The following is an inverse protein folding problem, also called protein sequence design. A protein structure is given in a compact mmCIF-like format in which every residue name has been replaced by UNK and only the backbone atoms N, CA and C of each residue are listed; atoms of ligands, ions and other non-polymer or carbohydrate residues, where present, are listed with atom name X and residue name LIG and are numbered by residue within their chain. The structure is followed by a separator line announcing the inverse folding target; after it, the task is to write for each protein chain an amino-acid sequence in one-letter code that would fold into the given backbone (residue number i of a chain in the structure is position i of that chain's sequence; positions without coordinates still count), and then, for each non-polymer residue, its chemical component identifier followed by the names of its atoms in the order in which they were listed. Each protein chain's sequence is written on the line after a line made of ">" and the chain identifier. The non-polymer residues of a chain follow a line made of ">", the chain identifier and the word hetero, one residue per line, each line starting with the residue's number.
data_IF_954450139572
#
_entry.id   IF_954450139572
#
_cell.length_a   1.000
_cell.length_b   1.000
_cell.length_c   1.000
_cell.angle_alpha   90.00
_cell.angle_beta   90.00
_cell.angle_gamma   90.00
#
_symmetry.space_group_name_H-M   'P 1'
#
loop_
_entity.id
_entity.type
_entity.pdbx_description
1 polymer ?
#
# COMPACT_ATOMS: atom_id res chain seq x y z
N UNK A 1 -0.26 8.69 7.90
CA UNK A 1 -0.18 7.15 8.56
C UNK A 1 -1.75 6.58 8.12
N UNK A 2 -2.74 6.91 7.97
CA UNK A 2 -3.77 5.93 7.91
C UNK A 2 -3.98 5.78 6.06
N UNK A 3 -3.19 6.48 4.98
CA UNK A 3 -3.30 6.23 3.97
C UNK A 3 -2.20 5.20 3.38
N UNK A 4 -1.11 5.16 4.25
CA UNK A 4 -0.22 4.56 4.08
C UNK A 4 -0.57 2.78 5.18
N UNK A 5 -1.34 2.98 6.12
CA UNK A 5 -1.60 1.60 6.93
C UNK A 5 -2.58 0.82 5.67
N UNK A 6 -3.81 1.56 4.91
CA UNK A 6 -4.51 1.15 3.85
C UNK A 6 -3.60 0.66 2.93
N UNK A 7 -2.42 0.97 2.40
CA UNK A 7 -1.43 0.52 1.19
C UNK A 7 -0.84 -0.69 1.39
N UNK A 8 -0.63 -0.97 2.92
CA UNK A 8 0.17 -2.39 3.38
C UNK A 8 -0.86 -3.59 3.85
N UNK A 9 -1.67 -3.00 4.14
CA UNK A 9 -2.74 -4.37 4.87
C UNK A 9 -3.36 -4.83 3.92
N UNK A 10 -3.47 -6.31 4.09
CA UNK A 10 -4.41 -6.78 2.95
C UNK A 10 -5.67 -6.92 3.25
N UNK A 11 -6.56 -6.17 2.55
CA UNK A 11 -8.39 -5.79 2.77
C UNK A 11 -8.53 -7.05 2.01
N UNK A 12 -9.28 -7.98 2.54
CA UNK A 12 -10.75 -8.73 2.53
C UNK A 12 -11.35 -8.23 0.93
N UNK A 13 -12.00 -8.55 0.63
CA UNK A 13 -13.19 -8.01 -1.26
C UNK A 13 -14.32 -7.53 0.10
N UNK A 14 -14.60 -6.30 -0.43
CA UNK A 14 -15.51 -5.33 0.09
C UNK A 14 -16.79 -6.11 0.44
N UNK A 15 -17.34 -6.38 1.59
CA UNK A 15 -18.69 -7.24 1.84
C UNK A 15 -18.73 -8.44 1.92
N UNK A 16 -17.37 -8.86 2.05
CA UNK A 16 -17.09 -10.31 2.82
C UNK A 16 -16.96 -10.36 4.12
N UNK A 17 -17.16 -11.50 4.87
CA UNK A 17 -17.33 -11.75 6.57
C UNK A 17 -16.19 -11.42 7.34
N UNK A 18 -14.65 -11.22 6.41
CA UNK A 18 -13.85 -10.61 7.33
C UNK A 18 -13.17 -9.44 6.93
N UNK A 19 -14.11 -8.80 6.36
CA UNK A 19 -13.64 -6.81 5.85
C UNK A 19 -13.57 -6.37 7.17
N UNK A 20 -13.99 -6.26 8.16
CA UNK A 20 -13.60 -6.39 9.12
C UNK A 20 -12.25 -6.23 9.78
N UNK A 21 -11.92 -7.12 9.96
CA UNK A 21 -10.25 -7.57 10.00
C UNK A 21 -9.59 -6.64 9.38
N UNK A 22 -9.43 -7.02 8.28
CA UNK A 22 -8.96 -5.20 7.49
C UNK A 22 -8.73 -3.91 7.83
N UNK A 23 -10.49 -3.82 8.02
CA UNK A 23 -10.13 -2.57 8.81
C UNK A 23 -9.58 -2.65 9.86
N UNK A 24 -9.82 -3.14 11.25
CA UNK A 24 -9.19 -3.25 11.90
C UNK A 24 -7.79 -3.29 12.16
N UNK A 25 -7.43 -4.05 11.38
CA UNK A 25 -5.46 -3.91 11.08
C UNK A 25 -5.17 -2.39 10.45
N UNK A 26 -5.90 -1.67 9.76
CA UNK A 26 -5.39 -0.35 8.98
C UNK A 26 -5.31 0.50 10.24
N UNK A 27 -6.43 0.14 11.45
CA UNK A 27 -6.62 1.18 12.45
C UNK A 27 -5.31 0.77 13.54
N UNK A 28 -4.70 -0.27 13.71
CA UNK A 28 -3.90 -0.82 14.55
C UNK A 28 -2.71 -0.27 13.91
N UNK A 29 -2.48 -0.43 12.44
CA UNK A 29 -0.63 -0.38 11.34
C UNK A 29 -0.99 1.36 11.64
N UNK A 30 -2.04 2.31 11.48
CA UNK A 30 -2.17 3.56 11.35
C UNK A 30 -1.29 4.07 13.13
N UNK A 31 -2.00 3.40 14.58
CA UNK A 31 -1.99 3.72 15.61
C UNK A 31 0.01 3.25 15.59
N UNK A 32 0.44 2.00 15.27
CA UNK A 32 1.70 1.72 15.56
C UNK A 32 2.48 2.72 14.34
N UNK A 33 2.57 2.69 13.70
CA UNK A 33 3.38 3.94 12.68
C UNK A 33 3.16 5.66 13.72
N UNK A 34 2.01 5.85 13.92
CA UNK A 34 1.98 7.40 14.55
C UNK A 34 2.75 7.12 15.95
N UNK A 35 2.53 5.88 16.73
CA UNK A 35 3.54 5.87 17.57
C UNK A 35 5.06 5.63 17.27
N UNK A 36 5.29 4.62 16.29
CA UNK A 36 6.88 4.99 16.26
C UNK A 36 7.54 6.41 15.42
N UNK A 37 6.54 7.54 14.94
CA UNK A 37 6.86 8.53 14.58
C UNK A 37 7.34 9.67 15.74
N UNK A 38 6.10 9.42 17.05
CA UNK A 38 6.03 10.41 18.13
C UNK A 38 7.14 9.76 19.25
N UNK A 39 7.44 8.35 19.15
CA UNK A 39 8.70 7.93 20.00
C UNK A 39 10.02 8.52 19.44
N UNK A 40 10.26 7.84 18.24
CA UNK A 40 11.26 8.24 17.86
C UNK A 40 11.63 9.16 16.59
N UNK A 41 11.13 9.75 16.43
CA UNK A 41 11.12 10.91 15.45
C UNK A 41 10.55 10.56 14.03
N UNK A 42 10.82 8.94 13.51
CA UNK A 42 10.38 8.37 12.15
C UNK A 42 9.99 7.12 12.34
N UNK A 43 8.99 6.28 11.65
CA UNK A 43 8.88 4.62 11.14
C UNK A 43 9.65 4.54 10.26
N UNK A 44 10.28 3.42 10.75
CA UNK A 44 11.22 2.85 9.37
C UNK A 44 10.53 1.50 9.29
N UNK A 45 10.71 0.51 8.28
CA UNK A 45 10.05 -0.60 8.05
C UNK A 45 10.82 -1.41 9.24
N UNK A 46 12.16 -1.08 9.61
CA UNK A 46 12.64 -2.54 10.51
C UNK A 46 12.27 -1.88 12.01
N UNK A 47 11.77 -0.84 11.76
CA UNK A 47 11.35 -0.20 13.19
C UNK A 47 9.85 -0.89 13.66
N UNK A 48 9.05 -1.25 12.41
CA UNK A 48 7.70 -1.15 12.41
C UNK A 48 7.93 -2.93 12.46
N UNK A 49 8.54 -3.48 12.13
CA UNK A 49 8.78 -5.02 11.52
C UNK A 49 9.37 -5.39 13.11
N UNK A 50 10.07 -4.66 13.98
CA UNK A 50 10.58 -4.76 15.62
C UNK A 50 9.55 -4.51 16.67
N UNK A 51 8.51 -3.67 16.61
CA UNK A 51 7.56 -3.60 16.93
C UNK A 51 6.32 -4.58 17.11
N UNK A 52 6.26 -5.04 15.59
CA UNK A 52 5.47 -6.47 15.58
C UNK A 52 5.45 -7.34 16.00
N UNK A 53 6.93 -7.99 16.43
CA UNK A 53 7.53 -8.88 16.70
C UNK A 53 7.24 -8.76 18.43
N UNK A 54 7.76 -7.24 18.70
CA UNK A 54 7.61 -7.59 20.18
C UNK A 54 5.87 -7.67 20.77
N UNK A 55 4.93 -6.88 19.80
CA UNK A 55 3.98 -7.24 20.25
C UNK A 55 2.94 -8.74 20.44
N UNK A 56 3.64 -9.67 19.24
CA UNK A 56 3.44 -10.66 19.40
C UNK A 56 4.55 -11.94 20.27
N UNK A 57 5.74 -11.63 20.65
CA UNK A 57 6.27 -12.29 21.50
C UNK A 57 6.90 -12.26 22.54
N UNK A 58 6.69 -10.80 23.41
CA UNK A 58 7.72 -9.80 24.37
C UNK A 58 6.20 -9.34 25.06
N UNK A 59 5.94 -9.48 25.80
CA UNK A 59 4.63 -9.07 26.61
C UNK A 59 5.23 -7.58 27.43
N UNK A 60 6.03 -7.79 28.16
CA UNK A 60 7.01 -7.11 29.43
C UNK A 60 7.04 -5.68 28.16
N UNK A 61 8.52 -6.59 26.68
CA UNK A 61 8.56 -4.80 26.34
C UNK A 61 7.22 -4.45 25.29
N UNK A 62 6.40 -4.93 25.18
CA UNK A 62 4.74 -4.69 25.16
C UNK A 62 4.41 -3.35 25.85
N UNK A 63 3.90 -3.95 27.12
CA UNK A 63 3.79 -2.84 28.17
C UNK A 63 5.06 -1.56 28.56
N UNK A 64 6.02 -1.96 28.30
CA UNK A 64 6.24 -0.46 28.17
C UNK A 64 6.46 0.53 27.46
N UNK A 65 6.36 -0.24 25.99
CA UNK A 65 5.82 0.61 24.39
C UNK A 65 4.41 1.59 25.06
N UNK A 66 3.59 0.30 25.66
CA UNK A 66 1.96 1.01 26.15
C UNK A 66 2.33 1.96 26.95
N UNK A 67 3.58 1.91 28.02
CA UNK A 67 4.00 2.91 28.89
C UNK A 67 4.41 4.24 28.17
N UNK A 68 5.38 4.08 27.34
CA UNK A 68 5.80 4.77 26.95
C UNK A 68 4.70 5.89 26.13
N UNK A 69 3.54 5.43 25.29
CA UNK A 69 2.48 5.83 24.64
C UNK A 69 1.60 6.83 25.53
N UNK A 70 1.57 6.51 26.96
CA UNK A 70 0.89 7.66 27.87
C UNK A 70 1.00 8.64 27.60
N UNK A 71 -0.23 9.47 27.52
CA UNK A 71 0.01 11.16 27.34
C UNK A 71 0.03 11.19 25.47
N UNK A 72 0.49 10.54 24.69
CA UNK A 72 0.47 10.84 23.20
C UNK A 72 -0.50 10.84 22.75
N UNK A 73 -0.53 11.77 21.63
CA UNK A 73 -1.97 12.13 21.02
C UNK A 73 -2.70 11.33 19.89
N UNK A 74 -3.92 11.21 19.49
CA UNK A 74 -4.40 10.19 17.97
C UNK A 74 -4.63 9.32 18.28
N UNK A 75 -5.17 8.95 19.82
CA UNK A 75 -5.53 7.78 20.07
C UNK A 75 -4.66 6.94 20.64
N UNK A 76 -3.23 6.86 20.50
CA UNK A 76 -2.42 6.10 20.18
C UNK A 76 -2.24 5.18 21.31
N UNK A 77 -2.13 5.55 22.72
CA UNK A 77 -2.35 4.33 23.83
C UNK A 77 -3.86 4.07 23.82
N UNK A 78 -4.84 4.60 23.51
CA UNK A 78 -5.87 3.45 23.95
C UNK A 78 -5.56 2.51 22.75
N UNK A 79 -5.71 2.46 21.79
CA UNK A 79 -5.63 1.64 20.42
C UNK A 79 -4.23 0.40 20.88
N UNK A 80 -3.04 1.18 21.70
CA UNK A 80 -2.05 -0.30 22.34
C UNK A 80 -2.78 -0.91 23.27
N UNK A 81 -3.65 0.01 24.34
CA UNK A 81 -4.16 -0.90 25.19
C UNK A 81 -5.14 -1.85 24.87
N UNK A 82 -5.97 -1.73 23.63
CA UNK A 82 -6.82 -2.18 22.97
C UNK A 82 -6.10 -3.74 22.84
N UNK A 83 -4.99 -3.26 21.91
CA UNK A 83 -4.45 -4.82 20.94
C UNK A 83 -3.84 -5.55 22.66
N UNK A 84 -3.01 -4.88 23.08
CA UNK A 84 -2.68 -5.66 24.60
C UNK A 84 -3.61 -6.53 25.03
N UNK A 85 -5.29 -5.70 25.55
CA UNK A 85 -6.05 -6.87 25.72
C UNK A 85 -6.92 -7.47 24.99
N UNK A 86 -6.94 -7.30 23.69
CA UNK A 86 -7.44 -8.11 22.34
C UNK A 86 -6.67 -9.23 22.92
N UNK A 87 -5.03 -8.97 23.02
CA UNK A 87 -4.29 -10.64 22.85
C UNK A 87 -4.29 -11.17 23.69
N UNK A 88 -4.95 -11.17 25.29
CA UNK A 88 -5.38 -11.60 26.23
C UNK A 88 -6.45 -12.06 26.50
N UNK A 89 -7.64 -11.52 26.36
CA UNK A 89 -9.22 -11.39 26.88
C UNK A 89 -9.80 -12.27 25.41
N UNK A 90 -9.37 -11.68 24.08
CA UNK A 90 -9.68 -12.32 23.12
C UNK A 90 -9.06 -12.91 21.98
N UNK A 91 -8.06 -13.70 22.66
CA UNK A 91 -7.16 -14.03 21.41
C UNK A 91 -7.58 -14.74 19.77
N UNK A 92 -8.59 -15.26 19.91
CA UNK A 92 -9.15 -15.48 18.17
C UNK A 92 -9.28 -13.92 17.74
N UNK A 93 -9.91 -13.00 17.95
CA UNK A 93 -10.22 -12.04 17.21
C UNK A 93 -8.65 -10.94 16.96
N UNK A 94 -7.58 -11.03 17.93
CA UNK A 94 -6.46 -10.95 18.00
C UNK A 94 -5.57 -11.90 16.85
N UNK A 95 -5.52 -12.80 16.88
CA UNK A 95 -5.37 -13.54 16.39
C UNK A 95 -5.57 -13.56 14.40
N UNK A 96 -7.00 -12.97 14.30
CA UNK A 96 -7.27 -12.92 12.97
C UNK A 96 -6.32 -11.60 12.29
N UNK A 97 -6.48 -10.87 13.22
CA UNK A 97 -6.09 -9.17 13.09
C UNK A 97 -4.54 -9.10 12.90
N UNK A 98 -4.21 -9.81 13.81
CA UNK A 98 -2.55 -10.05 13.69
C UNK A 98 -2.13 -10.80 12.33
N UNK A 99 -2.54 -12.10 12.80
CA UNK A 99 -2.18 -12.49 11.87
C UNK A 99 -2.08 -12.40 10.13
N UNK A 100 -3.26 -11.22 9.69
CA UNK A 100 -3.21 -10.15 8.22
C UNK A 100 -2.17 -9.59 8.51
N UNK A 101 -1.88 -8.99 9.44
CA UNK A 101 -1.10 -7.91 9.69
C UNK A 101 0.58 -8.64 9.67
N UNK A 102 0.82 -9.65 10.10
CA UNK A 102 2.14 -10.48 9.68
C UNK A 102 2.31 -11.43 8.53
N UNK A 103 1.14 -11.64 7.68
CA UNK A 103 1.03 -11.88 6.21
C UNK A 103 0.64 -10.06 5.44
N UNK A 104 0.41 -9.46 5.77
CA UNK A 104 0.58 -8.42 5.07
C UNK A 104 2.03 -7.63 4.98
N UNK A 105 3.26 -7.35 5.74
CA UNK A 105 4.50 -7.03 6.07
C UNK A 105 5.29 -8.15 6.14
N UNK A 106 5.15 -9.74 5.48
CA UNK A 106 5.95 -10.96 5.86
C UNK A 106 7.14 -10.41 4.77
N UNK A 107 7.31 -9.69 3.77
CA UNK A 107 8.14 -9.47 3.17
C UNK A 107 8.97 -8.52 3.85
N UNK A 108 9.29 -7.79 4.93
CA UNK A 108 9.78 -7.29 6.01
C UNK A 108 10.98 -8.49 6.54
N UNK A 109 10.28 -9.90 6.85
CA UNK A 109 11.13 -11.00 7.35
C UNK A 109 12.29 -11.01 6.68
N UNK A 110 12.61 -10.80 5.06
CA UNK A 110 13.86 -11.03 4.24
C UNK A 110 14.51 -10.00 4.07
N UNK A 111 15.59 -10.38 5.25
CA UNK A 111 17.03 -9.32 5.04
C UNK A 111 17.49 -8.26 3.86
N UNK A 112 17.65 -8.65 2.65
CA UNK A 112 17.37 -7.81 1.67
C UNK A 112 16.70 -7.16 1.46
N UNK A 113 15.05 -7.69 1.19
CA UNK A 113 14.10 -6.63 1.08
C UNK A 113 14.31 -5.53 2.28
N UNK A 114 14.28 -5.62 3.39
CA UNK A 114 14.45 -5.10 4.95
C UNK A 114 15.63 -3.90 4.49
N UNK A 115 16.92 -4.41 3.88
CA UNK A 115 17.90 -3.62 3.76
C UNK A 115 17.42 -2.34 2.67
N UNK A 116 17.06 -2.62 0.91
CA UNK A 116 16.64 -2.06 0.27
C UNK A 116 15.80 -1.07 0.27
N UNK A 117 14.54 -1.06 1.65
CA UNK A 117 13.80 0.00 1.77
C UNK A 117 14.38 0.47 3.48
N UNK A 118 15.15 0.49 3.74
CA UNK A 118 15.93 1.14 5.16
C UNK A 118 16.91 2.41 4.81
N UNK A 119 17.06 2.71 3.43
CA UNK A 119 18.21 3.77 2.96
C UNK A 119 17.62 4.92 3.44
N UNK A 120 18.35 5.92 4.06
CA UNK A 120 17.66 7.22 4.20
C UNK A 120 17.60 8.42 3.28
N UNK A 121 17.79 7.86 1.25
CA UNK A 121 18.13 8.34 0.13
C UNK A 121 16.75 8.80 0.14
N UNK A 122 15.93 10.24 -0.15
CA UNK A 122 14.61 10.66 -0.76
C UNK A 122 14.53 10.92 -2.23
N UNK A 123 14.60 9.47 -2.79
CA UNK A 123 14.77 9.34 -4.47
C UNK A 123 12.84 10.12 -5.01
N UNK A 124 12.03 10.05 -4.02
CA UNK A 124 10.88 10.51 -4.62
C UNK A 124 10.53 12.19 -5.08
N UNK A 125 11.73 12.79 -4.13
CA UNK A 125 11.60 14.54 -4.58
C UNK A 125 12.32 14.73 -5.86
N UNK A 126 13.82 13.63 -6.22
CA UNK A 126 13.82 13.72 -7.35
C UNK A 126 12.72 13.55 -8.58
N UNK A 127 12.18 12.91 -8.24
CA UNK A 127 10.67 12.27 -9.13
C UNK A 127 9.75 13.27 -9.47
N UNK A 128 10.29 14.83 -8.10
CA UNK A 128 9.19 15.59 -8.71
C UNK A 128 9.44 17.04 -8.78
N UNK A 129 10.83 17.20 -8.62
CA UNK A 129 11.66 18.17 -9.20
C UNK A 129 11.86 18.59 -10.56
N UNK A 130 10.88 19.27 -10.85
CA UNK A 130 11.08 19.92 -12.20
C UNK A 130 12.64 20.06 -13.06
N UNK A 131 13.51 20.08 -12.57
CA UNK A 131 14.71 20.16 -13.28
C UNK A 131 15.83 19.08 -12.69
N UNK A 132 15.17 18.13 -12.96
CA UNK A 132 15.99 16.82 -12.89
C UNK A 132 14.95 15.65 -13.94
N UNK A 133 15.94 15.42 -15.04
CA UNK A 133 15.29 13.77 -15.79
C UNK A 133 15.88 12.46 -14.88
N UNK A 134 14.69 11.79 -13.82
CA UNK A 134 14.82 10.66 -13.41
C UNK A 134 14.19 9.47 -13.81
N UNK A 135 14.45 8.29 -14.12
CA UNK A 135 13.20 7.54 -13.69
C UNK A 135 13.96 6.48 -12.67
N UNK A 136 13.03 5.79 -12.12
CA UNK A 136 12.85 5.07 -10.56
C UNK A 136 12.55 3.47 -11.43
N UNK A 137 12.86 2.35 -10.86
CA UNK A 137 12.71 1.72 -11.40
C UNK A 137 12.23 0.80 -10.18
N UNK A 138 11.25 0.19 -10.10
CA UNK A 138 10.96 -0.77 -8.98
C UNK A 138 10.67 -2.12 -9.23
N UNK A 139 11.88 -3.06 -9.38
CA UNK A 139 12.00 -4.58 -9.69
C UNK A 139 11.46 -5.24 -8.79
N UNK A 140 10.37 -6.27 -8.90
CA UNK A 140 10.06 -7.36 -8.25
C UNK A 140 10.47 -8.50 -9.26
N UNK A 141 11.40 -9.51 -8.17
CA UNK A 141 11.81 -10.60 -8.92
C UNK A 141 10.69 -11.62 -9.78
N UNK A 142 10.48 -12.54 -10.69
CA UNK A 142 9.69 -12.91 -11.51
C UNK A 142 9.29 -14.32 -10.10
N UNK A 143 8.26 -15.01 -10.25
CA UNK A 143 7.78 -15.96 -9.52
C UNK A 143 7.32 -15.39 -7.73
N UNK A 144 7.81 -14.11 -6.86
CA UNK A 144 7.74 -13.39 -5.80
C UNK A 144 6.76 -12.61 -6.11
N UNK A 145 6.44 -12.05 -6.76
CA UNK A 145 5.25 -11.02 -7.04
C UNK A 145 4.17 -11.23 -5.69
N UNK A 146 3.30 -12.20 -6.43
CA UNK A 146 2.16 -12.38 -5.49
C UNK A 146 2.43 -12.49 -3.96
N UNK A 147 3.78 -13.25 -3.53
CA UNK A 147 4.09 -12.85 -1.78
C UNK A 147 4.33 -11.33 -1.82
N UNK A 148 5.31 -10.75 -2.65
CA UNK A 148 5.78 -9.23 -2.52
C UNK A 148 4.53 -8.40 -3.01
N UNK A 149 2.77 -8.64 -2.81
CA UNK A 149 1.75 -7.50 -3.38
C UNK A 149 1.88 -6.43 -2.36
N UNK A 150 1.64 -6.56 -1.57
CA UNK A 150 1.68 -5.69 -0.05
C UNK A 150 2.73 -4.53 -0.01
N UNK A 151 3.72 -5.06 -0.68
CA UNK A 151 5.62 -4.07 -1.00
C UNK A 151 5.08 -3.42 -1.97
N UNK A 152 4.57 -3.86 -3.28
CA UNK A 152 4.69 -3.13 -4.34
C UNK A 152 3.56 -2.46 -3.94
N UNK A 153 2.40 -2.93 -3.93
CA UNK A 153 0.95 -1.78 -3.60
C UNK A 153 1.59 -0.64 -2.87
N UNK A 154 2.41 -0.82 -1.49
CA UNK A 154 2.69 0.32 -0.56
C UNK A 154 4.03 0.93 -1.54
N UNK A 155 5.00 0.96 -2.21
CA UNK A 155 5.70 1.26 -3.31
C UNK A 155 5.24 2.30 -4.05
N UNK A 156 4.17 1.18 -4.67
CA UNK A 156 3.46 2.78 -5.95
C UNK A 156 2.51 3.53 -5.25
N UNK A 157 2.33 3.09 -3.69
CA UNK A 157 0.79 4.44 -3.06
C UNK A 157 1.97 5.41 -2.93
N UNK A 158 3.09 4.73 -2.66
CA UNK A 158 3.72 6.08 -1.74
C UNK A 158 4.12 6.89 -2.73
N UNK A 159 4.87 6.73 -3.69
CA UNK A 159 5.26 7.39 -5.30
C UNK A 159 4.23 7.84 -5.30
N UNK A 160 2.51 8.19 -5.37
CA UNK A 160 1.84 8.88 -6.27
C UNK A 160 1.76 9.49 -5.00
N UNK A 161 0.93 9.34 -3.48
CA UNK A 161 0.97 10.28 -2.25
C UNK A 161 2.16 11.29 -2.43
N UNK A 162 3.35 10.63 -2.93
CA UNK A 162 4.31 11.91 -2.62
C UNK A 162 4.07 12.74 -3.94
N UNK A 163 3.76 12.16 -5.10
CA UNK A 163 3.59 13.65 -6.20
C UNK A 163 2.15 14.54 -5.79
N UNK A 164 1.21 13.61 -5.67
CA UNK A 164 0.18 14.53 -4.92
C UNK A 164 0.19 15.48 -4.43
N UNK A 165 1.12 15.16 -3.04
CA UNK A 165 1.81 16.16 -1.85
C UNK A 165 2.61 17.84 -3.07
N UNK A 166 3.74 16.97 -3.35
CA UNK A 166 4.79 17.81 -4.06
C UNK A 166 4.30 19.18 -4.99
N UNK A 167 3.61 18.50 -5.69
CA UNK A 167 2.73 19.50 -6.53
C UNK A 167 3.03 20.96 -7.25
N UNK A 168 3.99 20.59 -7.94
CA UNK A 168 4.88 21.94 -8.05
C UNK A 168 4.98 21.64 -9.32
N UNK A 169 4.02 21.45 -10.75
CA UNK A 169 4.01 21.69 -11.89
C UNK A 169 4.24 20.62 -12.74
N UNK A 170 5.79 19.74 -11.60
CA UNK A 170 6.10 18.58 -12.91
C UNK A 170 5.34 17.31 -12.48
N UNK A 171 5.06 16.39 -14.00
CA UNK A 171 3.46 15.29 -13.87
C UNK A 171 4.29 14.21 -14.36
N UNK A 172 4.95 13.70 -13.01
CA UNK A 172 5.76 12.49 -13.38
C UNK A 172 5.13 11.15 -14.08
N UNK A 173 5.28 10.03 -15.21
CA UNK A 173 4.43 9.12 -15.84
C UNK A 173 4.63 7.82 -14.66
N UNK A 174 4.06 7.13 -14.15
CA UNK A 174 4.01 6.13 -13.51
C UNK A 174 3.67 4.77 -14.64
N UNK A 175 4.41 4.20 -15.11
CA UNK A 175 4.21 3.24 -15.98
C UNK A 175 4.12 1.81 -15.02
N UNK A 176 2.59 0.77 -15.38
CA UNK A 176 2.53 -0.33 -14.26
C UNK A 176 2.32 -1.11 -15.37
N UNK A 177 3.84 -2.01 -15.77
CA UNK A 177 3.88 -2.72 -16.72
C UNK A 177 3.08 -4.12 -16.06
N UNK A 178 3.02 -4.24 -15.55
CA UNK A 178 2.27 -5.69 -14.70
C UNK A 178 1.05 -5.19 -13.33
N UNK A 179 -0.22 -4.12 -13.83
CA UNK A 179 -0.36 -3.26 -12.69
C UNK A 179 -1.33 -4.33 -11.53
N UNK A 180 -1.61 -5.55 -12.08
CA UNK A 180 -2.29 -6.47 -11.33
C UNK A 180 -1.57 -7.04 -10.10
N UNK A 181 -0.39 -7.07 -9.97
CA UNK A 181 0.68 -7.37 -9.31
C UNK A 181 0.43 -6.49 -7.98
N UNK A 182 -0.25 -5.40 -8.23
CA UNK A 182 -0.76 -4.44 -7.13
C UNK A 182 -1.89 -4.85 -6.12
N UNK A 183 -2.62 -6.13 -6.57
CA UNK A 183 -3.79 -6.55 -5.85
C UNK A 183 -4.58 -5.43 -5.95
N UNK A 184 -5.89 -5.54 -4.94
CA UNK A 184 -6.85 -4.62 -4.12
C UNK A 184 -6.40 -3.35 -4.01
N UNK A 185 -6.10 -1.90 -4.81
CA UNK A 185 -5.08 -0.79 -4.78
C UNK A 185 -6.23 -0.21 -5.24
N UNK A 186 -7.00 0.27 -4.08
CA UNK A 186 -7.98 1.58 -4.51
C UNK A 186 -7.26 2.78 -4.62
N UNK A 187 -6.21 2.97 -4.49
CA UNK A 187 -5.58 4.25 -4.92
C UNK A 187 -5.16 3.88 -6.49
N UNK A 188 -5.37 2.88 -6.90
CA UNK A 188 -4.95 3.25 -8.47
C UNK A 188 -6.36 3.82 -9.28
N UNK A 189 -7.63 3.36 -8.39
CA UNK A 189 -8.57 3.94 -9.00
C UNK A 189 -8.64 5.56 -9.04
N UNK A 190 -8.21 5.72 -7.75
CA UNK A 190 -7.95 7.34 -7.39
C UNK A 190 -6.50 7.90 -8.98
N UNK A 191 -5.88 7.17 -8.82
CA UNK A 191 -4.47 7.44 -9.91
C UNK A 191 -5.26 7.67 -11.55
N UNK A 192 -6.42 7.04 -11.67
CA UNK A 192 -7.28 7.25 -12.93
C UNK A 192 -8.11 8.24 -12.91
N UNK A 193 -8.26 8.45 -11.54
CA UNK A 193 -10.20 9.62 -11.72
C UNK A 193 -9.44 10.85 -10.89
N UNK A 194 -8.66 11.15 -9.76
CA UNK A 194 -8.42 12.50 -9.05
C UNK A 194 -6.53 13.09 -9.20
N UNK A 195 -6.38 11.36 -9.53
CA UNK A 195 -4.36 12.35 -9.37
C UNK A 195 -4.08 12.51 -11.05
N UNK A 196 -4.95 12.58 -11.83
CA UNK A 196 -4.83 13.10 -13.05
C UNK A 196 -3.69 14.19 -13.82
N UNK A 197 -4.45 14.89 -12.79
CA UNK A 197 -3.34 16.80 -12.56
C UNK A 197 -1.90 16.78 -11.96
N UNK A 198 -1.51 15.38 -11.16
CA UNK A 198 -0.50 15.49 -10.59
C UNK A 198 0.54 14.07 -11.10
N UNK A 199 -0.25 13.76 -12.05
CA UNK A 199 0.41 12.25 -12.44
C UNK A 199 -0.23 11.70 -13.52
N UNK A 200 0.44 11.01 -15.00
CA UNK A 200 0.17 10.26 -15.80
C UNK A 200 0.59 8.72 -15.60
N UNK A 201 -0.50 8.08 -15.90
CA UNK A 201 -0.61 6.55 -15.22
C UNK A 201 -1.27 5.55 -16.43
N UNK A 202 -0.03 4.95 -17.14
CA UNK A 202 -0.08 3.82 -18.04
C UNK A 202 -0.56 2.68 -16.76
N UNK A 203 -1.24 1.91 -17.07
CA UNK A 203 -1.77 0.54 -16.58
C UNK A 203 -1.89 -0.46 -17.78
N UNK A 204 -0.98 -1.69 -17.29
CA UNK A 204 -0.83 -2.99 -18.49
C UNK A 204 -1.58 -3.78 -17.38
N UNK A 205 -2.32 -4.27 -18.23
CA UNK A 205 -3.33 -5.68 -17.18
C UNK A 205 -3.26 -6.66 -18.77
N UNK A 206 -2.93 -7.88 -18.20
CA UNK A 206 -3.24 -8.85 -19.00
C UNK A 206 -4.61 -9.76 -19.85
N UNK A 207 -5.56 -9.52 -18.78
CA UNK A 207 -6.99 -9.61 -18.88
C UNK A 207 -8.02 -8.73 -18.19
N UNK A 208 -9.47 -8.98 -18.78
CA UNK A 208 -10.06 -7.87 -17.85
C UNK A 208 -10.88 -8.81 -16.52
N UNK A 209 -10.27 -10.36 -16.72
CA UNK A 209 -10.33 -11.36 -15.62
C UNK A 209 -10.07 -10.56 -14.54
N UNK A 210 -8.06 -10.21 -14.70
CA UNK A 210 -7.28 -9.68 -13.73
C UNK A 210 -8.12 -7.91 -12.73
N UNK A 211 -8.13 -7.26 -13.63
CA UNK A 211 -9.05 -6.27 -13.30
C UNK A 211 -10.27 -6.24 -11.87
N UNK A 212 -11.49 -7.20 -12.74
CA UNK A 212 -12.17 -7.79 -11.80
C UNK A 212 -11.91 -8.32 -10.24
N UNK A 213 -10.92 -9.51 -10.91
CA UNK A 213 -10.23 -10.14 -9.09
C UNK A 213 -9.93 -9.46 -8.29
N UNK A 214 -8.84 -8.29 -8.87
CA UNK A 214 -8.53 -6.97 -7.72
C UNK A 214 -9.22 -6.43 -7.30
N UNK A 215 -10.44 -5.29 -8.27
CA UNK A 215 -11.27 -4.51 -7.85
C UNK A 215 -13.14 -4.89 -7.62
N UNK A 216 -13.19 -6.10 -8.20
CA UNK A 216 -14.82 -6.17 -8.44
C UNK A 216 -15.24 -5.71 -9.70
N UNK A 217 -16.17 -6.17 -9.98
CA UNK A 217 -16.32 -5.89 -11.49
C UNK A 217 -17.13 -4.48 -11.52
N UNK A 218 -17.71 -3.29 -10.72
CA UNK A 218 -18.19 -2.37 -10.84
C UNK A 218 -16.96 -1.28 -10.61
N UNK A 219 -15.76 -1.20 -9.94
CA UNK A 219 -14.64 -0.54 -9.97
C UNK A 219 -14.14 -1.11 -11.13
N UNK A 220 -13.81 -2.45 -11.60
CA UNK A 220 -13.27 -2.55 -13.01
C UNK A 220 -13.38 -1.99 -14.03
N UNK A 221 -15.29 -1.91 -14.12
CA UNK A 221 -15.92 -1.02 -14.97
C UNK A 221 -15.42 0.86 -15.00
N UNK A 222 -15.16 0.92 -13.62
CA UNK A 222 -15.07 2.62 -13.41
C UNK A 222 -13.75 3.14 -14.43
N UNK A 223 -12.62 1.96 -13.77
CA UNK A 223 -10.96 1.72 -14.71
C UNK A 223 -11.00 1.82 -15.56
N UNK A 224 -12.15 1.18 -16.39
CA UNK A 224 -12.16 1.01 -18.17
C UNK A 224 -11.99 2.03 -18.66
N UNK A 225 -13.55 2.88 -18.09
CA UNK A 225 -14.26 3.96 -18.48
C UNK A 225 -12.93 5.49 -18.42
N UNK A 226 -12.68 5.42 -17.22
CA UNK A 226 -11.77 6.61 -16.92
C UNK A 226 -10.74 6.83 -17.97
N UNK A 227 -9.73 6.20 -18.69
CA UNK A 227 -8.80 6.64 -19.50
C UNK A 227 -9.14 7.07 -20.55
N UNK A 228 -7.92 8.28 -20.73
CA UNK A 228 -8.44 9.02 -22.26
C UNK A 228 -7.93 8.48 -23.51
N UNK A 229 -7.43 7.26 -23.19
CA UNK A 229 -6.75 6.27 -24.14
C UNK A 229 -6.74 4.30 -23.86
N UNK A 230 -7.17 3.95 -24.50
CA UNK A 230 -7.52 2.58 -24.28
C UNK A 230 -6.78 2.11 -25.47
N UNK A 231 -5.72 1.04 -24.99
CA UNK A 231 -5.48 0.37 -26.31
C UNK A 231 -5.47 -1.35 -25.67
N UNK A 232 -5.70 -1.91 -26.93
CA UNK A 232 -5.84 -4.10 -26.58
C UNK A 232 -4.80 -4.52 -27.62
N UNK A 233 -4.04 -4.85 -27.19
CA UNK A 233 -2.98 -5.54 -27.94
C UNK A 233 -3.51 -7.41 -28.43
N UNK A 234 -3.39 -7.54 -29.51
CA UNK A 234 -3.90 -9.25 -29.85
C UNK A 234 -4.99 -9.08 -30.60
N UNK A 235 -4.95 -10.19 -31.36
CA UNK A 235 -6.04 -10.42 -32.59
C UNK A 235 -7.15 -11.10 -31.80
N UNK A 236 -8.19 -10.75 -32.28
CA UNK A 236 -9.87 -11.50 -32.50
C UNK A 236 -10.28 -12.10 -31.34
N UNK A 237 -11.15 -11.71 -30.47
CA UNK A 237 -11.97 -12.17 -29.95
C UNK A 237 -12.28 -13.02 -29.08
N UNK A 238 -11.21 -13.84 -28.90
CA UNK A 238 -10.96 -14.23 -27.49
C UNK A 238 -11.15 -13.50 -26.13
N UNK A 239 -11.55 -13.35 -25.32
CA UNK A 239 -11.67 -12.50 -24.01
C UNK A 239 -10.78 -12.67 -23.00
N UNK A 240 -9.54 -13.76 -23.25
CA UNK A 240 -8.48 -13.83 -22.64
C UNK A 240 -7.26 -13.62 -22.20
N UNK A 241 -6.98 -13.19 -23.30
CA UNK A 241 -6.02 -12.86 -23.98
C UNK A 241 -4.97 -11.45 -24.38
N UNK A 242 -5.86 -10.43 -24.11
CA UNK A 242 -5.57 -8.67 -25.03
C UNK A 242 -4.88 -8.20 -23.63
N UNK A 243 -3.75 -7.50 -24.24
CA UNK A 243 -3.07 -6.98 -23.27
C UNK A 243 -3.45 -5.73 -23.33
N UNK A 244 -4.19 -4.83 -22.13
CA UNK A 244 -4.89 -3.30 -22.19
C UNK A 244 -3.73 -2.62 -21.69
N UNK A 245 -3.25 -1.56 -22.13
CA UNK A 245 -2.92 -0.15 -22.03
C UNK A 245 -3.84 0.94 -22.08
N UNK A 246 -3.69 1.92 -20.55
CA UNK A 246 -4.42 2.29 -20.31
C UNK A 246 -3.87 4.00 -19.69
N UNK A 247 -3.79 4.51 -20.37
CA UNK A 247 -3.71 5.93 -20.26
C UNK A 247 -4.70 7.09 -19.50
N UNK A 248 -4.38 7.51 -18.34
CA UNK A 248 -5.01 8.35 -17.91
C UNK A 248 -4.86 10.17 -18.36
N UNK A 249 -5.31 10.43 -19.13
CA UNK A 249 -4.83 12.15 -19.66
C UNK A 249 -4.67 12.87 -18.01
N UNK A 250 -3.77 13.64 -18.42
CA UNK A 250 -3.19 14.97 -17.57
C UNK A 250 -4.12 15.84 -18.17
N UNK A 251 -5.00 16.63 -17.01
CA UNK A 251 -5.84 17.79 -17.73
C UNK A 251 -4.52 18.86 -17.16
N UNK A 252 -3.82 19.09 -18.68
CA UNK A 252 -2.98 20.62 -18.30
C UNK A 252 -4.33 21.58 -18.40
N UNK A 253 -4.28 22.72 -17.89
CA UNK A 253 -4.73 24.21 -18.27
C UNK A 253 -4.84 24.58 -19.38
#
# INVERSE_FOLDING_TARGET
>A
AKRIARMGVNQTKAGGENSWVGNEGVRWVKSLLIFLVLANGRATPASFWHLLNVIRSDDEAFKTFTRRAQGMTYGVYATLIEIYEKKHEAPREFGAVFGNLLDSFDWLSSPQIAASVSGDEDYLSDLTDPNRNVVIYFVIPGGSAKDNESLTRMAVGIAQLHCVRASNGHTPLFYLEEAAVCGSAPFLLSAASEFRKYMDTVFVYQSYGQLVANFGKASAQTLIESPGLQVYLGGAFAISTALSVWLAPSVRP
#
